data_IF_633075982773
#
_entry.id   IF_633075982773
#
_cell.length_a   1.000
_cell.length_b   1.000
_cell.length_c   1.000
_cell.angle_alpha   90.00
_cell.angle_beta   90.00
_cell.angle_gamma   90.00
#
_symmetry.space_group_name_H-M   'P 1'
#
loop_
_entity.id
_entity.type
_entity.pdbx_description
1 polymer ?
#
# COMPACT_ATOMS: atom_id res chain seq x y z
N UNK A 1 17.26 57.55 43.17
CA UNK A 1 17.03 57.89 41.48
C UNK A 1 15.49 57.82 41.44
N UNK A 2 15.13 59.09 40.94
CA UNK A 2 13.66 59.53 40.65
C UNK A 2 13.15 58.82 40.04
N UNK A 3 12.30 57.72 39.65
CA UNK A 3 11.68 57.14 38.86
C UNK A 3 11.00 57.94 38.60
N UNK A 4 10.84 58.17 36.90
CA UNK A 4 10.00 59.56 36.38
C UNK A 4 8.68 58.69 35.83
N UNK A 5 7.81 58.99 36.71
CA UNK A 5 6.22 58.60 35.94
C UNK A 5 5.80 58.42 34.89
N UNK A 6 5.30 57.39 33.95
CA UNK A 6 4.96 57.58 32.92
C UNK A 6 3.97 58.44 32.41
N UNK A 7 3.80 59.52 31.17
CA UNK A 7 2.31 60.28 31.17
C UNK A 7 1.77 59.47 30.49
N UNK A 8 0.24 60.17 30.07
CA UNK A 8 -0.67 59.74 28.92
C UNK A 8 -0.09 59.43 27.89
N UNK A 9 0.27 60.43 26.89
CA UNK A 9 1.14 60.48 25.81
C UNK A 9 2.31 58.95 25.49
N UNK A 10 3.29 58.50 26.61
CA UNK A 10 3.88 57.48 26.72
C UNK A 10 3.17 56.30 26.56
N UNK A 11 2.09 56.33 27.45
CA UNK A 11 1.38 55.42 27.09
C UNK A 11 0.56 54.85 26.13
N UNK A 12 -0.25 56.42 24.94
CA UNK A 12 -0.22 55.74 23.89
C UNK A 12 0.51 56.01 23.22
N UNK A 13 1.35 55.88 23.02
CA UNK A 13 2.47 55.81 22.05
C UNK A 13 2.93 54.22 21.99
N UNK A 14 3.18 53.71 23.28
CA UNK A 14 2.95 52.43 23.67
C UNK A 14 2.34 51.50 23.20
N UNK A 15 0.93 51.72 23.27
CA UNK A 15 -0.49 50.78 22.79
C UNK A 15 -0.23 51.02 20.91
N UNK A 16 0.23 52.13 20.52
CA UNK A 16 0.14 52.30 18.91
C UNK A 16 1.22 51.27 18.50
N UNK A 17 2.56 51.44 18.84
CA UNK A 17 3.62 50.32 18.50
C UNK A 17 3.22 49.08 18.90
N UNK A 18 2.63 48.65 20.18
CA UNK A 18 1.71 47.11 20.53
C UNK A 18 0.67 46.68 19.45
N UNK A 19 -0.42 47.65 18.79
CA UNK A 19 -0.88 47.21 17.97
C UNK A 19 -0.33 47.13 16.43
N UNK A 20 0.94 47.65 16.44
CA UNK A 20 1.41 47.74 14.98
C UNK A 20 2.43 46.39 14.54
N UNK A 21 2.81 46.41 15.96
CA UNK A 21 3.36 44.90 16.41
C UNK A 21 2.61 44.15 16.13
N UNK A 22 1.22 43.55 17.02
CA UNK A 22 0.45 42.33 16.90
C UNK A 22 -0.29 42.19 15.36
N UNK A 23 -0.19 43.23 14.29
CA UNK A 23 -0.61 43.42 13.22
C UNK A 23 0.38 42.46 12.35
N UNK A 24 1.76 43.16 12.15
CA UNK A 24 2.62 42.27 12.17
C UNK A 24 3.20 40.96 12.12
N UNK A 25 2.42 40.75 13.70
CA UNK A 25 2.45 39.27 14.28
C UNK A 25 1.59 38.46 13.46
N UNK A 26 0.22 38.78 12.75
CA UNK A 26 -0.56 38.38 12.36
C UNK A 26 -0.80 37.92 11.12
N UNK A 27 -0.03 38.79 10.46
CA UNK A 27 0.34 38.71 9.20
C UNK A 27 1.52 37.47 8.81
N UNK A 28 2.28 38.05 9.69
CA UNK A 28 3.45 36.64 10.30
C UNK A 28 2.75 35.53 10.29
N UNK A 29 1.78 35.10 10.81
CA UNK A 29 1.29 33.77 11.59
C UNK A 29 0.25 33.31 10.05
N UNK A 30 -0.13 34.23 9.53
CA UNK A 30 -1.03 33.80 8.35
C UNK A 30 -0.47 33.84 7.52
N UNK A 31 1.04 33.85 6.39
CA UNK A 31 1.69 33.47 5.42
C UNK A 31 2.65 32.16 6.08
N UNK A 32 3.25 31.86 7.33
CA UNK A 32 3.66 30.72 7.80
C UNK A 32 2.40 29.47 8.08
N UNK A 33 1.38 30.04 8.12
CA UNK A 33 -0.10 28.98 8.50
C UNK A 33 0.04 28.52 6.39
N UNK A 34 0.04 29.66 5.56
CA UNK A 34 -0.35 29.10 4.11
C UNK A 34 0.59 28.54 3.78
N UNK A 35 2.03 28.80 4.21
CA UNK A 35 3.53 27.99 3.74
C UNK A 35 3.60 26.50 4.45
N UNK A 36 2.98 26.49 5.78
CA UNK A 36 2.94 24.80 6.50
C UNK A 36 1.65 24.44 5.28
N UNK A 37 0.55 24.86 4.99
CA UNK A 37 -0.85 24.33 4.68
C UNK A 37 0.00 23.74 2.68
N UNK A 38 0.27 24.54 2.40
CA UNK A 38 1.12 24.30 0.85
C UNK A 38 2.38 23.06 1.17
N UNK A 39 3.01 23.15 1.83
CA UNK A 39 3.92 22.38 2.49
C UNK A 39 3.35 20.50 2.77
N UNK A 40 2.25 20.84 3.39
CA UNK A 40 1.72 19.81 3.69
C UNK A 40 1.03 19.06 2.82
N UNK A 41 0.36 20.04 2.06
CA UNK A 41 0.03 18.99 0.58
C UNK A 41 0.85 18.75 -0.55
N UNK A 42 1.95 19.28 -0.40
CA UNK A 42 3.29 18.60 -1.44
C UNK A 42 3.61 17.28 -0.49
N UNK A 43 3.85 17.42 0.72
CA UNK A 43 4.03 16.20 1.42
C UNK A 43 2.98 14.90 1.60
N UNK A 44 1.40 15.31 1.46
CA UNK A 44 0.53 14.11 0.88
C UNK A 44 0.35 13.54 -0.45
N UNK A 45 0.75 14.81 -1.17
CA UNK A 45 0.89 14.01 -2.63
C UNK A 45 2.46 13.37 -2.86
N UNK A 46 3.30 13.71 -2.13
CA UNK A 46 4.45 12.62 -2.11
C UNK A 46 4.19 11.56 -1.47
N UNK A 47 3.61 11.45 -0.88
CA UNK A 47 3.32 9.60 0.26
C UNK A 47 2.43 9.43 -0.89
N UNK A 48 1.57 9.88 -1.24
CA UNK A 48 0.44 9.19 -2.38
C UNK A 48 1.94 8.56 -3.35
N UNK A 49 2.02 9.66 -3.73
CA UNK A 49 2.99 9.05 -5.08
C UNK A 49 3.96 7.48 -4.91
N UNK A 50 4.61 7.94 -3.54
CA UNK A 50 5.56 7.00 -3.17
C UNK A 50 4.60 5.22 -2.95
N UNK A 51 3.69 5.20 -1.92
CA UNK A 51 2.91 4.52 -1.67
C UNK A 51 1.96 3.88 -2.72
N UNK A 52 2.04 4.03 -3.86
CA UNK A 52 1.38 3.60 -5.13
C UNK A 52 2.75 2.85 -5.93
N UNK A 53 3.97 3.55 -5.81
CA UNK A 53 5.31 3.31 -6.54
C UNK A 53 5.46 1.78 -5.95
N UNK A 54 5.45 1.94 -4.41
CA UNK A 54 6.07 0.74 -3.68
C UNK A 54 4.36 -0.19 -3.86
N UNK A 55 3.24 -0.13 -4.49
CA UNK A 55 2.02 -1.02 -4.43
C UNK A 55 2.74 -1.95 -5.97
N UNK A 56 2.98 -1.27 -6.72
CA UNK A 56 3.00 -1.47 -8.32
C UNK A 56 4.30 -1.87 -7.99
N UNK A 57 5.40 -1.82 -7.38
CA UNK A 57 6.54 -2.29 -7.23
C UNK A 57 6.30 -3.98 -6.37
N UNK A 58 5.45 -4.12 -5.46
CA UNK A 58 5.56 -5.61 -4.91
C UNK A 58 4.50 -6.52 -5.77
N UNK A 59 3.99 -5.49 -6.73
CA UNK A 59 2.83 -6.41 -7.95
C UNK A 59 3.70 -6.75 -8.93
N UNK A 60 4.73 -6.00 -9.18
CA UNK A 60 5.85 -6.55 -10.28
C UNK A 60 6.72 -7.62 -9.76
N UNK A 61 6.75 -7.84 -8.22
CA UNK A 61 7.81 -8.89 -8.00
C UNK A 61 6.98 -9.92 -7.49
N UNK A 62 5.63 -10.06 -7.19
CA UNK A 62 5.38 -11.05 -7.28
C UNK A 62 4.91 -11.77 -8.78
N UNK A 63 4.28 -10.98 -9.64
CA UNK A 63 4.37 -11.47 -11.16
C UNK A 63 6.12 -12.51 -11.80
N UNK A 64 6.94 -11.82 -11.08
CA UNK A 64 8.29 -11.66 -11.05
C UNK A 64 8.50 -13.13 -10.62
N UNK A 65 8.20 -13.89 -9.47
CA UNK A 65 8.17 -14.97 -8.82
C UNK A 65 7.39 -16.07 -9.39
N UNK A 66 6.38 -15.56 -10.23
CA UNK A 66 5.10 -16.56 -10.82
C UNK A 66 5.60 -17.03 -12.10
N UNK A 67 6.62 -16.58 -12.52
CA UNK A 67 7.34 -16.92 -14.09
C UNK A 67 8.24 -17.61 -13.52
N UNK A 68 9.15 -17.37 -13.02
CA UNK A 68 10.67 -17.96 -11.72
C UNK A 68 10.08 -19.42 -12.01
N UNK A 69 8.62 -19.86 -11.10
CA UNK A 69 8.19 -21.34 -10.34
C UNK A 69 7.52 -21.42 -11.70
N UNK A 70 6.85 -20.43 -13.06
CA UNK A 70 6.06 -21.68 -13.84
C UNK A 70 7.40 -22.92 -14.46
N UNK A 71 8.26 -22.51 -15.18
CA UNK A 71 9.45 -23.84 -15.51
C UNK A 71 9.79 -25.04 -14.49
N UNK A 72 9.45 -24.17 -13.37
CA UNK A 72 10.28 -24.99 -12.21
C UNK A 72 8.69 -26.05 -11.60
N UNK A 73 7.75 -25.91 -11.57
CA UNK A 73 6.48 -26.90 -11.48
C UNK A 73 6.20 -27.85 -12.68
N UNK A 74 6.57 -27.55 -13.98
CA UNK A 74 6.85 -28.45 -14.90
C UNK A 74 7.87 -29.30 -14.57
N UNK A 75 9.11 -28.80 -14.46
CA UNK A 75 9.84 -29.71 -13.92
C UNK A 75 10.05 -30.66 -12.74
N UNK A 76 9.29 -30.34 -12.14
CA UNK A 76 8.89 -31.07 -10.45
C UNK A 76 8.03 -31.72 -11.05
N UNK A 77 6.57 -31.58 -11.41
CA UNK A 77 5.75 -32.41 -11.66
C UNK A 77 6.23 -33.33 -12.91
N UNK A 78 6.69 -33.47 -13.79
CA UNK A 78 7.30 -34.88 -14.53
C UNK A 78 8.10 -35.45 -13.92
N UNK A 79 9.29 -34.86 -13.55
CA UNK A 79 10.17 -35.95 -12.59
C UNK A 79 9.56 -36.26 -11.58
N UNK A 80 8.01 -36.01 -10.82
CA UNK A 80 7.20 -37.64 -10.41
C UNK A 80 6.35 -38.33 -11.00
N UNK A 81 6.58 -38.25 -12.11
CA UNK A 81 5.95 -38.98 -13.41
C UNK A 81 4.07 -38.16 -13.37
N UNK A 82 4.00 -37.49 -13.52
CA UNK A 82 2.95 -36.50 -13.66
C UNK A 82 2.76 -35.41 -14.94
N UNK A 83 2.41 -36.36 -16.02
CA UNK A 83 2.42 -35.69 -17.43
C UNK A 83 1.65 -33.67 -17.46
N UNK A 84 2.47 -33.10 -17.74
CA UNK A 84 1.92 -31.55 -17.78
C UNK A 84 1.47 -31.44 -18.96
N UNK A 85 0.31 -30.86 -19.25
CA UNK A 85 0.11 -30.63 -21.11
C UNK A 85 0.07 -28.97 -21.50
N UNK A 86 -0.17 -28.37 -20.22
CA UNK A 86 -0.41 -26.70 -20.42
C UNK A 86 0.08 -26.27 -18.46
N UNK A 87 0.51 -25.45 -18.87
CA UNK A 87 0.73 -24.10 -17.70
C UNK A 87 -0.05 -22.64 -17.85
N UNK A 88 -0.67 -22.30 -17.43
CA UNK A 88 -1.41 -21.20 -17.24
C UNK A 88 -1.37 -19.90 -16.34
N UNK A 89 -0.50 -19.17 -16.34
CA UNK A 89 -0.58 -18.07 -14.97
C UNK A 89 -1.55 -17.31 -15.12
N UNK A 90 -1.87 -16.98 -13.51
CA UNK A 90 -2.75 -15.76 -13.47
C UNK A 90 -4.16 -15.95 -13.71
N UNK A 91 -4.69 -17.49 -13.27
CA UNK A 91 -6.09 -17.98 -13.79
C UNK A 91 -7.08 -16.80 -12.59
N UNK A 92 -8.45 -16.74 -13.42
CA UNK A 92 -8.99 -15.72 -12.27
C UNK A 92 -10.27 -16.53 -12.90
N UNK A 93 -11.26 -17.01 -11.60
CA UNK A 93 -12.93 -17.24 -11.78
C UNK A 93 -13.21 -16.43 -10.88
N UNK A 94 -14.64 -15.94 -11.53
CA UNK A 94 -15.56 -15.55 -10.71
C UNK A 94 -17.12 -16.22 -10.22
N UNK A 95 -17.52 -17.24 -9.19
CA UNK A 95 -19.00 -18.24 -8.59
C UNK A 95 -19.54 -16.94 -7.87
N UNK A 96 -21.29 -16.36 -7.74
CA UNK A 96 -21.85 -16.47 -6.15
C UNK A 96 -21.17 -14.81 -5.69
N UNK A 97 -20.55 -14.25 -6.54
CA UNK A 97 -19.67 -12.51 -6.01
C UNK A 97 -18.80 -13.65 -5.34
N UNK A 98 -18.36 -14.25 -5.10
CA UNK A 98 -16.81 -14.75 -4.81
C UNK A 98 -15.85 -14.87 -5.79
N UNK A 99 -14.69 -14.18 -5.70
CA UNK A 99 -13.73 -14.24 -6.52
C UNK A 99 -12.30 -15.13 -6.61
N UNK A 100 -11.50 -15.88 -7.37
CA UNK A 100 -11.42 -16.96 -6.78
C UNK A 100 -9.50 -16.57 -8.06
N UNK A 101 -8.50 -16.55 -7.28
CA UNK A 101 -7.20 -16.12 -8.22
C UNK A 101 -6.42 -17.26 -7.55
N UNK A 102 -5.59 -17.56 -8.97
CA UNK A 102 -4.74 -19.15 -8.88
C UNK A 102 -3.45 -18.56 -9.92
N UNK A 103 -2.37 -18.39 -9.08
CA UNK A 103 -1.12 -18.01 -9.59
C UNK A 103 -0.89 -18.75 -10.96
N UNK A 104 -1.32 -20.28 -10.58
CA UNK A 104 -0.24 -20.99 -11.35
C UNK A 104 -1.69 -22.32 -12.07
N UNK A 105 -2.01 -22.04 -13.11
CA UNK A 105 -3.24 -23.22 -13.19
C UNK A 105 -2.25 -24.60 -14.22
N UNK A 106 -1.97 -25.53 -13.48
CA UNK A 106 -1.48 -26.88 -14.18
C UNK A 106 -2.41 -27.90 -14.80
N UNK A 107 -2.35 -28.14 -15.89
CA UNK A 107 -3.32 -28.93 -16.89
C UNK A 107 -3.04 -30.19 -17.33
N UNK A 108 -3.86 -31.67 -16.97
CA UNK A 108 -3.38 -32.52 -17.73
C UNK A 108 -4.21 -33.12 -18.10
N UNK A 109 -4.47 -34.60 -18.35
CA UNK A 109 -5.52 -34.94 -19.08
C UNK A 109 -6.70 -35.70 -18.16
N UNK A 110 -6.48 -35.43 -16.59
CA UNK A 110 -7.13 -36.43 -15.72
C UNK A 110 -7.52 -35.35 -14.73
N UNK A 111 -6.37 -34.62 -14.52
CA UNK A 111 -6.36 -33.53 -13.14
C UNK A 111 -5.65 -32.07 -13.46
N UNK A 112 -6.43 -31.38 -12.48
CA UNK A 112 -6.16 -29.66 -12.69
C UNK A 112 -5.57 -29.46 -11.67
N UNK A 113 -4.00 -29.03 -11.11
CA UNK A 113 -3.15 -28.87 -9.94
C UNK A 113 -3.23 -27.55 -10.07
N UNK A 114 -3.64 -26.64 -8.82
CA UNK A 114 -3.66 -25.21 -8.30
C UNK A 114 -2.38 -24.94 -7.61
N UNK A 115 -1.57 -23.64 -8.10
CA UNK A 115 -0.05 -23.84 -7.33
C UNK A 115 -0.33 -22.09 -7.22
N UNK A 116 0.03 -22.13 -5.98
CA UNK A 116 0.47 -20.63 -5.69
C UNK A 116 1.86 -20.51 -5.17
N UNK A 117 2.17 -19.15 -5.76
CA UNK A 117 3.94 -18.63 -5.58
C UNK A 117 3.36 -17.70 -4.27
N UNK A 118 5.07 -17.41 -3.76
CA UNK A 118 5.13 -16.49 -2.54
C UNK A 118 6.30 -16.06 -2.38
N UNK A 119 6.47 -14.93 -2.64
CA UNK A 119 7.73 -14.47 -2.68
C UNK A 119 8.75 -15.24 -1.31
N UNK A 120 7.57 -14.56 -0.35
CA UNK A 120 8.47 -15.46 1.11
C UNK A 120 7.25 -15.89 1.87
N UNK A 121 7.57 -17.40 2.51
CA UNK A 121 7.04 -18.02 3.04
C UNK A 121 6.92 -17.84 4.14
N UNK A 122 6.22 -17.68 5.42
CA UNK A 122 6.10 -17.67 6.63
C UNK A 122 5.26 -18.59 7.15
N UNK A 123 4.96 -19.15 8.15
CA UNK A 123 4.28 -20.06 9.10
C UNK A 123 2.51 -19.64 8.96
N UNK A 124 2.40 -18.39 9.12
CA UNK A 124 0.87 -17.68 9.19
C UNK A 124 0.35 -17.68 7.48
N UNK A 125 1.30 -17.66 6.39
CA UNK A 125 0.76 -17.67 5.23
C UNK A 125 0.14 -19.24 5.31
N UNK A 126 1.08 -20.36 5.66
CA UNK A 126 0.53 -21.99 5.69
C UNK A 126 -0.88 -21.68 6.51
N UNK A 127 -0.90 -21.17 7.47
CA UNK A 127 -2.46 -21.45 8.18
C UNK A 127 -3.60 -20.62 7.44
N UNK A 128 -3.27 -19.95 6.74
CA UNK A 128 -4.27 -18.54 6.09
C UNK A 128 -4.45 -19.65 4.71
N UNK A 129 -3.67 -19.82 4.31
CA UNK A 129 -3.95 -20.53 2.68
C UNK A 129 -4.63 -21.88 3.33
N UNK A 130 -4.34 -22.75 4.45
CA UNK A 130 -5.09 -23.84 4.69
C UNK A 130 -6.30 -23.84 5.20
N UNK A 131 -6.80 -22.36 5.35
CA UNK A 131 -8.15 -21.59 5.75
C UNK A 131 -9.19 -21.95 4.58
N UNK A 132 -8.14 -20.86 3.49
CA UNK A 132 -8.90 -20.60 2.56
C UNK A 132 -8.91 -21.83 1.71
N UNK A 133 -8.49 -22.62 1.72
CA UNK A 133 -8.44 -23.65 0.19
C UNK A 133 -9.64 -24.75 1.07
N UNK A 134 -10.30 -24.71 2.56
CA UNK A 134 -11.34 -25.38 2.70
C UNK A 134 -12.21 -24.67 2.35
N UNK A 135 -12.19 -23.53 1.84
CA UNK A 135 -13.63 -22.65 1.13
C UNK A 135 -14.11 -23.05 -0.27
N UNK A 136 -12.29 -22.99 -0.96
CA UNK A 136 -12.42 -23.52 -2.45
C UNK A 136 -12.69 -25.31 -2.52
N UNK A 137 -12.75 -25.64 -1.67
CA UNK A 137 -13.36 -27.09 -1.77
C UNK A 137 -14.89 -27.52 -1.96
N UNK A 138 -15.92 -26.58 -0.95
CA UNK A 138 -17.08 -26.13 -0.91
C UNK A 138 -17.48 -25.70 -2.18
N UNK A 139 -16.90 -25.00 -2.97
CA UNK A 139 -17.50 -24.53 -4.51
C UNK A 139 -17.21 -25.34 -5.72
N UNK A 140 -16.40 -26.76 -5.07
CA UNK A 140 -16.77 -27.29 -6.31
C UNK A 140 -16.99 -28.84 -6.36
N UNK A 141 -17.80 -29.04 -4.85
CA UNK A 141 -19.35 -30.48 -4.89
C UNK A 141 -20.21 -29.25 -5.64
N UNK A 142 -20.79 -29.80 -6.51
CA UNK A 142 -22.12 -30.59 -6.90
C UNK A 142 -21.64 -32.17 -6.60
#
# INVERSE_FOLDING_TARGET
MSQANPTLDDVWRLFQETDRRFQETDRLMKESAKETDRRFQETDLLVKRLSKNLGDLGNRLGEFVEHLVAPAVVRLFRGQGIEVHAVYPGVSAKRNGEALEIDLLVVNEGALIAVECKSKLTCEHIDEQLARTRHRRRIRRH
#
